data_IF_464447385784
#
_entry.id   IF_464447385784
#
_cell.length_a   1.000
_cell.length_b   1.000
_cell.length_c   1.000
_cell.angle_alpha   90.00
_cell.angle_beta   90.00
_cell.angle_gamma   90.00
#
_symmetry.space_group_name_H-M   'P 1'
#
loop_
_entity.id
_entity.type
_entity.pdbx_description
1 polymer ?
#
# COMPACT_ATOMS: atom_id res chain seq x y z
N UNK A 1 1.90 -11.42 -8.69
CA UNK A 1 2.01 -12.52 -7.48
C UNK A 1 1.63 -11.06 -6.41
N UNK A 2 3.32 -10.19 -5.68
CA UNK A 2 2.74 -9.54 -4.95
C UNK A 2 2.78 -7.68 -5.60
N UNK A 3 2.89 -7.70 -6.23
CA UNK A 3 2.51 -6.08 -7.44
C UNK A 3 1.07 -6.38 -7.56
N UNK A 4 0.12 -7.57 -8.18
CA UNK A 4 -0.68 -7.77 -8.30
C UNK A 4 -1.85 -7.71 -6.88
N UNK A 5 -1.09 -8.31 -5.67
CA UNK A 5 -1.76 -7.77 -4.67
C UNK A 5 -1.97 -6.56 -3.67
N UNK A 6 -0.68 -5.64 -4.08
CA UNK A 6 -0.25 -4.34 -3.52
C UNK A 6 -1.04 -3.73 -4.68
N UNK A 7 -1.70 -3.56 -5.60
CA UNK A 7 -2.31 -2.91 -6.72
C UNK A 7 -3.83 -3.30 -6.14
N UNK A 8 -4.06 -4.38 -6.02
CA UNK A 8 -5.62 -5.00 -5.36
C UNK A 8 -6.31 -4.41 -4.37
N UNK A 9 -5.20 -4.31 -3.44
CA UNK A 9 -5.16 -3.61 -1.79
C UNK A 9 -5.38 -2.20 -2.43
N UNK A 10 -4.94 -1.58 -3.19
CA UNK A 10 -4.83 0.63 -3.49
C UNK A 10 -6.02 0.53 -4.11
N UNK A 11 -6.44 -0.49 -4.93
CA UNK A 11 -7.99 -0.53 -5.84
C UNK A 11 -9.26 -0.78 -4.66
N UNK A 12 -9.16 -1.28 -3.63
CA UNK A 12 -10.11 -1.52 -2.45
C UNK A 12 -9.80 -0.41 -1.50
N UNK A 13 -8.92 -0.10 -0.97
CA UNK A 13 -8.50 1.42 -0.74
C UNK A 13 -9.84 2.42 -1.28
N UNK A 14 -9.22 3.14 -2.84
CA UNK A 14 -10.01 3.68 -3.75
C UNK A 14 -12.20 3.50 -3.33
N UNK A 15 -12.05 2.41 -3.80
CA UNK A 15 -13.42 1.88 -3.75
C UNK A 15 -14.03 1.85 -2.11
N UNK A 16 -13.91 1.93 -1.00
CA UNK A 16 -14.17 1.71 0.22
C UNK A 16 -13.94 3.28 0.68
N UNK A 17 -13.13 4.07 0.10
CA UNK A 17 -13.34 5.32 0.65
C UNK A 17 -14.53 6.02 -0.36
N UNK A 18 -15.36 5.60 -1.84
CA UNK A 18 -16.22 5.98 -2.14
C UNK A 18 -17.22 6.13 -1.63
N UNK A 19 -17.30 4.42 -0.91
CA UNK A 19 -18.15 4.24 -0.32
C UNK A 19 -18.32 4.96 1.31
N UNK A 20 -17.49 5.82 1.60
CA UNK A 20 -17.81 6.50 3.20
C UNK A 20 -17.24 5.44 4.10
N UNK A 21 -16.92 4.07 3.81
CA UNK A 21 -16.48 2.82 4.52
C UNK A 21 -14.94 3.04 4.93
N UNK A 22 -14.61 4.23 6.00
CA UNK A 22 -13.06 4.68 6.35
C UNK A 22 -12.58 3.93 6.68
N UNK A 23 -12.98 2.82 7.69
CA UNK A 23 -12.02 1.85 8.47
C UNK A 23 -11.81 0.72 7.41
N UNK A 24 -12.50 0.13 6.46
CA UNK A 24 -12.20 -0.82 5.26
C UNK A 24 -10.69 0.03 4.34
N UNK A 25 -11.40 1.14 4.07
CA UNK A 25 -10.26 2.25 3.16
C UNK A 25 -9.22 1.93 4.15
N UNK A 26 -8.84 2.33 5.16
CA UNK A 26 -7.66 2.29 5.76
C UNK A 26 -6.90 1.40 5.87
N UNK A 27 -7.60 0.05 6.15
CA UNK A 27 -7.20 -1.48 6.72
C UNK A 27 -6.77 -1.73 5.29
N UNK A 28 -7.24 -1.61 4.03
CA UNK A 28 -6.70 -1.95 2.45
C UNK A 28 -5.35 -1.14 2.48
N UNK A 29 -5.70 0.42 2.71
CA UNK A 29 -4.16 0.87 2.73
C UNK A 29 -2.99 0.29 3.17
N UNK A 30 -2.73 0.08 4.32
CA UNK A 30 -2.39 -0.68 5.22
C UNK A 30 -1.34 -1.61 4.47
N UNK A 31 -2.21 -2.95 4.42
CA UNK A 31 -1.97 -4.09 3.72
C UNK A 31 -1.78 -3.88 2.25
N UNK A 32 -1.82 -2.67 1.50
CA UNK A 32 -1.28 -2.23 0.46
C UNK A 32 0.69 -1.86 0.61
N UNK A 33 0.89 -1.15 2.00
CA UNK A 33 1.75 -0.69 2.67
C UNK A 33 2.81 -1.85 2.93
N UNK A 34 2.20 -2.36 3.42
CA UNK A 34 2.77 -3.95 4.14
C UNK A 34 3.86 -4.93 3.16
N UNK A 35 2.68 -4.77 2.02
CA UNK A 35 3.36 -5.44 0.86
C UNK A 35 4.59 -4.92 0.51
N UNK A 36 4.62 -3.80 0.09
CA UNK A 36 6.24 -2.55 -0.42
C UNK A 36 6.89 -2.91 0.80
N UNK A 37 6.69 -2.50 2.02
CA UNK A 37 7.56 -2.14 2.73
C UNK A 37 8.12 -3.89 3.06
N UNK A 38 7.29 -4.60 2.88
CA UNK A 38 8.39 -6.06 3.22
C UNK A 38 9.10 -6.14 1.94
N UNK A 39 8.73 -5.56 0.47
CA UNK A 39 9.57 -5.64 -0.51
C UNK A 39 11.33 -5.11 -0.61
N UNK A 40 10.75 -3.79 -0.16
CA UNK A 40 12.07 -2.72 -0.21
C UNK A 40 12.61 -3.33 1.35
N UNK A 41 12.46 -3.51 2.63
CA UNK A 41 13.14 -4.31 3.59
C UNK A 41 14.28 -5.40 3.11
N UNK A 42 13.03 -6.51 1.90
CA UNK A 42 13.90 -7.72 1.57
C UNK A 42 15.38 -7.32 0.76
N UNK A 43 15.42 -5.73 0.35
CA UNK A 43 15.76 -5.73 -0.71
C UNK A 43 15.25 -6.47 -2.05
N UNK A 44 14.29 -7.01 -2.28
CA UNK A 44 13.38 -6.88 -3.26
C UNK A 44 13.12 -6.11 -4.60
N UNK A 45 13.71 -6.79 -6.12
CA UNK A 45 13.11 -5.76 -7.01
C UNK A 45 11.80 -5.46 -7.23
N UNK A 46 11.38 -3.94 -7.21
CA UNK A 46 10.46 -3.23 -7.07
C UNK A 46 10.02 -2.49 -8.84
N UNK A 47 9.18 -2.69 -9.34
CA UNK A 47 9.06 -1.70 -10.16
C UNK A 47 8.77 0.15 -10.05
N UNK A 48 9.20 0.57 -11.35
CA UNK A 48 8.58 1.85 -10.94
C UNK A 48 7.62 2.56 -10.12
N UNK A 49 6.60 2.07 -10.82
CA UNK A 49 5.19 1.87 -9.55
C UNK A 49 5.02 1.73 -8.29
N UNK A 50 5.66 0.71 -7.88
CA UNK A 50 5.27 -0.15 -6.46
C UNK A 50 6.64 1.21 -5.78
N UNK A 51 7.59 0.94 -6.33
CA UNK A 51 8.59 2.33 -5.83
C UNK A 51 7.94 3.53 -5.74
N UNK A 52 7.59 3.92 -6.56
CA UNK A 52 6.65 5.35 -6.59
C UNK A 52 5.41 5.32 -5.71
N UNK A 53 5.07 4.12 -5.56
CA UNK A 53 3.86 3.96 -4.25
C UNK A 53 4.31 4.14 -2.55
N UNK A 54 4.98 3.26 -2.49
CA UNK A 54 5.58 2.90 -1.26
C UNK A 54 6.36 4.31 -1.04
N UNK A 55 6.98 5.16 -1.83
CA UNK A 55 7.42 6.49 -1.24
C UNK A 55 6.48 7.49 -0.98
N UNK A 56 5.16 7.26 -1.36
CA UNK A 56 3.81 8.43 -1.48
C UNK A 56 3.61 7.42 -0.14
N UNK A 57 3.57 6.45 0.32
CA UNK A 57 2.77 5.94 1.36
C UNK A 57 3.60 6.05 2.58
N UNK A 58 5.14 5.98 2.63
CA UNK A 58 5.99 5.39 3.50
C UNK A 58 5.52 6.95 4.40
N UNK A 59 5.62 8.06 4.65
CA UNK A 59 5.57 9.38 5.28
C UNK A 59 3.93 9.04 6.29
N UNK A 60 3.76 8.51 5.70
CA UNK A 60 1.86 8.24 6.26
C UNK A 60 2.33 6.86 7.23
N UNK A 61 2.75 5.67 7.38
CA UNK A 61 3.10 4.37 7.78
C UNK A 61 4.28 4.73 8.63
N UNK A 62 5.19 5.57 8.42
CA UNK A 62 6.77 6.05 9.10
C UNK A 62 6.88 6.65 9.97
N UNK A 63 5.84 7.49 10.27
CA UNK A 63 5.15 8.40 11.52
C UNK A 63 5.09 7.15 12.82
N UNK A 64 4.47 6.42 12.55
CA UNK A 64 3.76 5.53 13.45
C UNK A 64 4.66 4.70 14.29
N UNK A 65 6.14 5.04 14.39
CA UNK A 65 7.52 3.95 14.51
C UNK A 65 8.05 5.08 15.77
#
# INVERSE_FOLDING_TARGET
AARDLSVSHFKFFHLYREQEKQTEAVTHLAHCFAILDGFHRAGRPMDPQMRALHAQLAPRFNRES
#
